data_IF_289771278124
#
_entry.id   IF_289771278124
#
_cell.length_a   1.000
_cell.length_b   1.000
_cell.length_c   1.000
_cell.angle_alpha   90.00
_cell.angle_beta   90.00
_cell.angle_gamma   90.00
#
_symmetry.space_group_name_H-M   'P 1'
#
loop_
_entity.id
_entity.type
_entity.pdbx_description
1 polymer ?
#
# COMPACT_ATOMS: atom_id res chain seq x y z
N UNK A 1 -21.00 -11.50 4.09
CA UNK A 1 -20.33 -12.97 4.26
C UNK A 1 -20.94 -13.71 5.68
N UNK A 2 -22.04 -12.50 6.58
CA UNK A 2 -22.60 -13.83 7.56
C UNK A 2 -23.41 -13.99 7.47
N UNK A 3 -24.44 -13.64 6.44
CA UNK A 3 -25.63 -13.70 6.03
C UNK A 3 -25.94 -14.90 5.05
N UNK A 4 -24.87 -15.54 4.30
CA UNK A 4 -25.23 -16.64 3.49
C UNK A 4 -25.23 -17.74 4.45
N UNK A 5 -24.52 -18.06 5.59
CA UNK A 5 -23.92 -18.47 6.69
C UNK A 5 -25.48 -18.94 7.61
N UNK A 6 -26.08 -17.86 7.97
CA UNK A 6 -27.19 -17.95 8.43
C UNK A 6 -27.91 -18.56 7.80
N UNK A 7 -28.43 -18.52 6.73
CA UNK A 7 -28.94 -19.48 5.78
C UNK A 7 -29.08 -20.65 5.34
N UNK A 8 -28.23 -21.16 5.61
CA UNK A 8 -27.49 -22.67 5.56
C UNK A 8 -27.86 -22.65 6.81
N UNK A 9 -26.92 -22.34 7.88
CA UNK A 9 -27.54 -22.95 9.12
C UNK A 9 -29.23 -23.08 9.67
N UNK A 10 -30.01 -22.04 9.42
CA UNK A 10 -32.00 -21.71 9.09
C UNK A 10 -31.92 -23.07 8.86
N UNK A 11 -31.51 -23.42 6.96
CA UNK A 11 -32.58 -24.63 6.28
C UNK A 11 -32.00 -25.84 6.73
N UNK A 12 -31.01 -26.12 7.41
CA UNK A 12 -30.59 -27.05 8.07
C UNK A 12 -31.65 -28.23 9.19
N UNK A 13 -31.92 -26.52 9.82
CA UNK A 13 -33.25 -26.96 10.82
C UNK A 13 -34.63 -27.09 10.26
N UNK A 14 -34.74 -27.07 9.11
CA UNK A 14 -36.29 -26.65 8.21
C UNK A 14 -35.87 -27.52 7.25
N UNK A 15 -35.76 -29.30 7.35
CA UNK A 15 -35.32 -30.01 6.48
C UNK A 15 -36.65 -30.15 5.49
N UNK A 16 -37.16 -29.85 4.20
CA UNK A 16 -38.00 -30.35 3.40
C UNK A 16 -37.28 -31.33 2.72
N UNK A 17 -37.37 -32.69 2.72
CA UNK A 17 -36.97 -33.90 2.01
C UNK A 17 -36.57 -33.85 0.55
N UNK A 18 -35.39 -32.91 0.38
CA UNK A 18 -35.31 -32.94 -1.17
C UNK A 18 -33.32 -32.96 -1.43
N UNK A 19 -32.83 -34.11 -1.89
CA UNK A 19 -31.96 -34.20 -2.15
C UNK A 19 -31.18 -32.87 -3.12
N UNK A 20 -30.19 -31.63 -2.82
CA UNK A 20 -29.82 -30.50 -3.28
C UNK A 20 -28.70 -30.56 -3.89
N UNK A 21 -28.16 -30.43 -4.86
CA UNK A 21 -26.76 -30.61 -5.40
C UNK A 21 -26.13 -29.60 -4.77
N UNK A 22 -24.48 -29.75 -4.35
CA UNK A 22 -24.42 -28.77 -3.24
C UNK A 22 -23.22 -28.75 -4.27
N UNK A 23 -23.31 -27.27 -4.79
CA UNK A 23 -22.33 -26.61 -5.58
C UNK A 23 -21.04 -25.56 -4.77
N UNK A 24 -19.87 -26.14 -5.48
CA UNK A 24 -18.86 -25.34 -4.91
C UNK A 24 -18.08 -24.01 -5.39
N UNK A 25 -18.19 -23.47 -4.75
CA UNK A 25 -18.19 -21.66 -5.11
C UNK A 25 -16.90 -21.73 -5.92
N UNK A 26 -15.81 -22.50 -5.86
CA UNK A 26 -14.57 -22.11 -6.72
C UNK A 26 -14.28 -24.04 -7.20
N UNK A 27 -14.73 -23.93 -8.51
CA UNK A 27 -14.75 -25.04 -9.57
C UNK A 27 -13.24 -25.11 -9.91
N UNK A 28 -12.62 -26.51 -9.03
CA UNK A 28 -11.75 -27.11 -8.90
C UNK A 28 -11.54 -27.98 -9.45
N UNK A 29 -10.94 -28.52 -10.47
CA UNK A 29 -10.77 -29.74 -10.75
C UNK A 29 -10.08 -31.08 -9.93
N UNK A 30 -11.24 -31.44 -9.04
CA UNK A 30 -10.79 -32.71 -7.89
C UNK A 30 -10.85 -33.62 -8.67
N UNK A 31 -10.09 -34.72 -9.19
CA UNK A 31 -9.95 -36.19 -9.80
C UNK A 31 -11.13 -37.00 -8.36
N UNK A 32 -11.41 -36.29 -7.86
CA UNK A 32 -12.31 -37.40 -6.95
C UNK A 32 -13.73 -37.14 -6.60
N UNK A 33 -14.97 -37.61 -6.44
CA UNK A 33 -16.28 -37.54 -6.41
C UNK A 33 -16.77 -36.74 -5.22
N UNK A 34 -17.00 -35.25 -5.70
CA UNK A 34 -17.30 -33.71 -5.12
C UNK A 34 -18.40 -34.16 -4.36
N UNK A 35 -19.09 -35.09 -4.64
CA UNK A 35 -20.42 -35.32 -3.43
C UNK A 35 -20.25 -36.50 -2.51
N UNK A 36 -19.28 -37.58 -2.61
CA UNK A 36 -18.80 -37.90 -1.89
C UNK A 36 -18.23 -37.82 -0.67
N UNK A 37 -16.96 -36.63 -1.41
CA UNK A 37 -16.08 -35.66 -0.15
C UNK A 37 -16.47 -34.45 -0.05
N UNK A 38 -18.10 -34.02 -0.08
CA UNK A 38 -18.21 -32.62 0.17
C UNK A 38 -17.64 -32.20 1.45
N UNK A 39 -17.62 -32.98 2.45
CA UNK A 39 -17.43 -31.85 3.80
C UNK A 39 -15.61 -31.79 3.53
N UNK A 40 -15.11 -32.82 3.78
CA UNK A 40 -13.93 -32.78 3.40
C UNK A 40 -13.00 -31.62 2.38
N UNK A 41 -13.76 -31.97 1.08
CA UNK A 41 -13.38 -30.80 0.33
C UNK A 41 -13.47 -28.92 0.64
N UNK A 42 -14.62 -28.99 1.04
CA UNK A 42 -15.02 -27.79 1.73
C UNK A 42 -14.02 -27.06 3.09
N UNK A 43 -13.35 -28.06 4.08
CA UNK A 43 -13.02 -28.05 4.69
C UNK A 43 -11.62 -27.87 4.33
N UNK A 44 -11.45 -28.49 3.19
CA UNK A 44 -9.87 -28.18 3.13
C UNK A 44 -9.50 -26.98 1.96
N UNK A 45 -11.32 -26.57 1.26
CA UNK A 45 -11.03 -25.71 0.72
C UNK A 45 -11.10 -23.98 1.53
N UNK A 46 -12.03 -24.31 2.93
CA UNK A 46 -11.67 -23.38 4.10
C UNK A 46 -10.73 -22.73 4.36
N UNK A 47 -9.72 -24.03 4.87
CA UNK A 47 -8.48 -24.00 5.34
C UNK A 47 -7.47 -23.31 4.35
N UNK A 48 -7.42 -23.82 2.89
CA UNK A 48 -6.54 -22.42 1.75
C UNK A 48 -6.73 -21.32 2.19
N UNK A 49 -8.09 -21.12 1.92
CA UNK A 49 -8.64 -19.25 2.17
C UNK A 49 -8.10 -19.05 3.37
N UNK A 50 -8.39 -19.53 4.42
CA UNK A 50 -7.96 -18.94 5.80
C UNK A 50 -6.68 -18.94 6.13
N UNK A 51 -5.71 -19.86 4.98
CA UNK A 51 -3.94 -19.25 5.39
C UNK A 51 -3.60 -18.62 4.27
N UNK A 52 -4.56 -18.48 3.29
CA UNK A 52 -3.98 -17.41 2.25
C UNK A 52 -4.37 -16.09 2.57
N UNK A 53 -5.35 -15.57 3.72
CA UNK A 53 -5.62 -14.38 3.97
C UNK A 53 -4.98 -14.11 5.25
N UNK A 54 -4.83 -15.33 5.71
CA UNK A 54 -3.54 -14.70 6.73
C UNK A 54 -2.00 -14.64 6.85
N UNK A 55 -1.63 -14.95 5.41
CA UNK A 55 -0.02 -14.91 4.97
C UNK A 55 -0.34 -13.30 4.18
N UNK A 56 -1.65 -13.24 3.41
CA UNK A 56 -1.48 -12.03 2.88
C UNK A 56 -1.69 -10.98 3.79
N UNK A 57 -2.71 -10.69 5.02
CA UNK A 57 -2.54 -9.66 6.09
C UNK A 57 -1.11 -9.64 6.61
N UNK A 58 -0.87 -11.24 6.85
CA UNK A 58 0.57 -11.02 7.61
C UNK A 58 1.73 -10.09 6.69
N UNK A 59 2.44 -10.44 5.25
CA UNK A 59 2.65 -9.98 4.15
C UNK A 59 2.84 -8.44 4.08
N UNK A 60 1.21 -8.13 3.71
CA UNK A 60 1.08 -6.62 3.59
C UNK A 60 1.12 -5.34 5.01
N UNK A 61 0.93 -6.24 5.93
CA UNK A 61 1.13 -5.79 7.49
C UNK A 61 2.85 -5.38 7.64
N UNK A 62 3.44 -6.20 7.42
CA UNK A 62 4.70 -6.12 7.15
C UNK A 62 5.38 -5.08 6.85
N UNK A 63 4.75 -5.03 5.32
CA UNK A 63 5.06 -4.19 4.36
C UNK A 63 4.72 -2.56 4.87
N UNK A 64 3.71 -2.55 5.30
CA UNK A 64 3.02 -1.13 5.62
C UNK A 64 3.89 -0.89 6.57
N UNK A 65 4.23 -1.55 8.03
CA UNK A 65 4.60 -1.23 8.84
C UNK A 65 6.06 -0.98 8.96
N UNK A 66 7.15 -1.47 7.89
CA UNK A 66 8.51 -1.36 7.42
C UNK A 66 7.89 0.31 7.06
N UNK A 67 7.74 0.60 5.93
CA UNK A 67 7.24 1.89 5.38
C UNK A 67 6.84 3.26 6.77
N UNK A 68 6.02 2.84 7.29
CA UNK A 68 5.48 3.74 8.41
C UNK A 68 6.59 3.81 8.87
N UNK A 69 7.77 2.57 9.33
CA UNK A 69 8.96 3.07 10.39
C UNK A 69 9.90 4.06 9.62
N UNK A 70 10.15 3.89 8.36
CA UNK A 70 10.73 5.20 7.55
C UNK A 70 10.14 6.35 8.01
N UNK A 71 8.70 6.72 7.57
CA UNK A 71 7.77 7.62 7.71
C UNK A 71 8.37 8.11 9.25
N UNK A 72 8.26 7.63 10.47
CA UNK A 72 8.79 7.80 12.01
C UNK A 72 9.95 8.26 11.91
N UNK A 73 10.98 7.75 11.29
CA UNK A 73 12.61 8.40 11.40
C UNK A 73 12.73 9.90 10.32
N UNK A 74 12.32 9.93 9.33
CA UNK A 74 11.80 11.17 8.66
C UNK A 74 11.07 12.41 10.17
N UNK A 75 10.13 11.92 10.66
CA UNK A 75 9.73 12.82 11.37
C UNK A 75 10.52 12.72 12.66
N UNK A 76 11.62 12.06 13.01
CA UNK A 76 12.56 12.30 14.20
C UNK A 76 13.54 13.15 13.71
N UNK A 77 13.86 12.86 12.69
CA UNK A 77 14.64 13.92 12.30
C UNK A 77 14.31 15.50 11.82
N UNK A 78 13.46 15.48 11.29
CA UNK A 78 12.55 17.09 11.09
C UNK A 78 12.54 17.18 12.76
N UNK A 79 12.20 16.64 13.87
CA UNK A 79 12.31 16.69 15.06
C UNK A 79 13.20 18.16 15.36
N UNK A 80 14.36 16.64 15.80
CA UNK A 80 15.64 16.38 15.62
C UNK A 80 16.46 18.48 15.56
N UNK A 81 16.13 18.61 14.38
CA UNK A 81 16.56 19.43 13.37
C UNK A 81 15.53 20.88 13.93
N UNK A 82 14.50 20.81 14.30
CA UNK A 82 13.60 21.71 14.51
C UNK A 82 14.03 22.39 16.55
N UNK A 83 14.49 21.29 17.10
CA UNK A 83 14.93 21.30 18.81
C UNK A 83 16.57 21.42 18.58
N UNK A 84 17.22 20.94 18.06
CA UNK A 84 18.66 21.34 17.72
C UNK A 84 18.94 23.48 17.30
N UNK A 85 17.81 23.89 16.33
CA UNK A 85 18.17 25.32 16.25
C UNK A 85 17.32 26.47 17.47
N UNK A 86 16.02 25.58 17.27
CA UNK A 86 15.06 25.93 18.65
C UNK A 86 16.15 26.78 20.23
N UNK A 87 16.83 25.39 20.63
CA UNK A 87 17.80 25.49 21.78
C UNK A 87 18.79 26.08 21.51
N UNK A 88 19.63 26.46 19.99
CA UNK A 88 20.14 27.37 19.84
C UNK A 88 19.89 28.81 20.07
N UNK A 89 19.05 29.41 19.21
CA UNK A 89 18.44 30.44 19.64
C UNK A 89 17.42 30.81 21.05
N UNK A 90 16.95 29.95 21.70
CA UNK A 90 16.36 30.61 22.91
C UNK A 90 17.52 30.83 24.31
N UNK A 91 19.09 30.14 24.00
CA UNK A 91 20.17 30.17 25.04
C UNK A 91 21.00 30.98 24.24
N UNK A 92 21.38 31.67 25.29
CA UNK A 92 23.28 32.30 24.85
C UNK A 92 24.35 31.31 25.26
N UNK A 93 24.09 30.64 24.30
CA UNK A 93 25.15 29.02 24.32
C UNK A 93 26.46 29.37 24.68
N UNK A 94 26.92 28.65 25.67
CA UNK A 94 28.10 28.47 25.53
C UNK A 94 29.32 27.33 24.58
N UNK A 95 30.26 27.51 24.27
CA UNK A 95 30.70 26.73 22.97
C UNK A 95 30.65 25.37 23.55
N UNK A 96 30.60 24.70 24.61
CA UNK A 96 30.45 23.34 24.53
C UNK A 96 28.67 22.88 24.26
N UNK A 97 27.89 23.87 24.30
CA UNK A 97 26.30 23.82 24.05
C UNK A 97 26.47 23.60 22.28
N UNK A 98 27.33 24.68 22.15
CA UNK A 98 27.34 24.61 20.55
C UNK A 98 27.77 23.27 19.84
N UNK A 99 28.47 22.41 20.58
CA UNK A 99 29.24 21.56 19.82
C UNK A 99 28.28 20.36 19.75
N UNK A 100 27.47 20.49 20.88
CA UNK A 100 26.05 19.26 21.11
C UNK A 100 25.00 19.69 19.86
N UNK A 101 24.56 20.92 20.20
CA UNK A 101 23.74 21.53 19.05
C UNK A 101 24.24 20.74 17.35
N UNK A 102 25.65 21.27 16.93
CA UNK A 102 26.00 20.55 16.33
C UNK A 102 26.03 18.75 15.72
N UNK A 103 26.59 18.33 16.61
CA UNK A 103 26.21 16.55 17.14
C UNK A 103 24.73 16.43 16.80
N UNK A 104 23.99 17.19 17.40
CA UNK A 104 22.00 16.53 17.24
C UNK A 104 21.93 16.99 15.60
N UNK A 105 22.54 17.70 14.81
CA UNK A 105 21.70 17.84 13.71
C UNK A 105 22.82 17.25 12.58
N UNK A 106 24.56 16.68 12.80
CA UNK A 106 24.84 15.80 12.30
C UNK A 106 23.73 14.20 12.15
N UNK A 107 23.71 14.17 13.49
CA UNK A 107 22.85 12.52 14.27
C UNK A 107 21.48 12.83 13.13
N UNK A 108 20.83 13.79 13.35
CA UNK A 108 19.32 14.33 12.29
C UNK A 108 19.64 13.84 10.69
N UNK A 109 20.72 13.96 10.23
CA UNK A 109 21.27 14.25 8.90
C UNK A 109 21.64 13.25 8.17
N UNK A 110 22.22 11.74 9.49
CA UNK A 110 23.20 10.62 9.32
C UNK A 110 21.44 9.84 9.52
N UNK A 111 20.26 9.92 10.22
CA UNK A 111 18.88 9.91 10.08
C UNK A 111 18.37 9.95 8.86
N UNK A 112 18.32 10.96 8.21
CA UNK A 112 17.60 11.28 6.69
C UNK A 112 17.91 10.82 5.71
N UNK A 113 19.33 10.47 5.89
CA UNK A 113 20.54 9.68 4.58
C UNK A 113 19.83 8.30 4.95
N UNK A 114 20.04 7.77 6.06
CA UNK A 114 19.80 6.42 6.31
C UNK A 114 18.28 5.95 5.97
N UNK A 115 17.44 6.93 6.25
CA UNK A 115 15.61 6.54 6.29
C UNK A 115 15.98 6.10 4.17
N UNK A 116 16.58 7.30 3.36
CA UNK A 116 16.84 7.58 2.05
C UNK A 116 17.20 5.61 1.82
N UNK A 117 18.44 5.70 2.14
CA UNK A 117 19.06 4.13 1.69
C UNK A 117 18.44 3.00 2.20
N UNK A 118 17.90 3.02 2.90
CA UNK A 118 16.84 2.35 3.86
C UNK A 118 15.58 1.95 2.52
N UNK A 119 15.25 2.80 2.74
CA UNK A 119 13.58 2.96 1.48
C UNK A 119 14.41 2.34 -0.12
N UNK A 120 15.39 3.00 -0.59
CA UNK A 120 15.58 3.03 -2.13
C UNK A 120 16.13 0.95 -2.07
N UNK A 121 16.82 0.47 -0.68
CA UNK A 121 17.34 -0.84 -0.71
C UNK A 121 16.16 -1.51 -0.48
N UNK A 122 15.05 -1.39 -0.07
CA UNK A 122 13.49 -1.91 -0.06
C UNK A 122 12.87 -2.31 -1.34
N UNK A 123 12.76 -0.96 -1.93
CA UNK A 123 12.29 -1.17 -3.13
C UNK A 123 13.17 -1.45 -4.20
N UNK A 124 14.27 -1.89 -4.07
CA UNK A 124 15.15 -2.60 -5.16
C UNK A 124 15.36 -3.88 -5.04
N UNK A 125 15.02 -4.84 -3.87
CA UNK A 125 14.89 -5.74 -2.98
C UNK A 125 13.20 -6.49 -3.75
N UNK A 126 12.24 -5.42 -4.16
CA UNK A 126 11.22 -6.15 -3.81
C UNK A 126 9.89 -5.36 -5.66
N UNK A 127 11.74 -4.93 -6.32
CA UNK A 127 11.14 -4.54 -7.55
C UNK A 127 10.55 -5.27 -8.68
N UNK A 128 10.62 -6.19 -8.95
CA UNK A 128 10.09 -7.46 -10.05
C UNK A 128 8.73 -7.87 -9.41
N UNK A 129 8.86 -7.71 -7.97
CA UNK A 129 7.73 -7.78 -6.99
C UNK A 129 6.35 -7.00 -7.18
N UNK A 130 6.62 -6.07 -6.78
CA UNK A 130 5.90 -4.53 -7.48
C UNK A 130 5.40 -4.21 -8.41
N UNK A 131 6.43 -4.85 -9.75
CA UNK A 131 6.13 -4.01 -10.90
C UNK A 131 4.82 -5.76 -11.43
N UNK A 132 5.25 -6.71 -10.95
CA UNK A 132 4.07 -8.28 -11.30
C UNK A 132 2.96 -7.67 -10.68
N UNK A 133 2.66 -7.11 -9.78
CA UNK A 133 1.86 -7.00 -9.03
C UNK A 133 0.59 -5.74 -9.25
N UNK A 134 1.38 -4.63 -9.97
CA UNK A 134 0.72 -3.26 -10.68
C UNK A 134 0.29 -3.85 -12.16
N UNK A 135 0.92 -4.73 -12.78
CA UNK A 135 0.42 -5.28 -14.26
C UNK A 135 -1.29 -6.50 -13.53
N UNK A 136 -0.61 -7.40 -12.68
CA UNK A 136 -1.80 -7.96 -12.43
C UNK A 136 -2.75 -6.75 -11.76
N UNK A 137 -2.51 -6.77 -11.26
CA UNK A 137 -4.01 -5.42 -10.36
C UNK A 137 -4.73 -4.88 -11.30
N UNK A 138 -3.45 -4.00 -12.28
CA UNK A 138 -4.67 -3.47 -13.69
C UNK A 138 -5.62 -4.55 -14.41
N UNK A 139 -4.70 -5.24 -14.88
CA UNK A 139 -5.96 -6.62 -15.86
C UNK A 139 -6.70 -7.26 -14.82
N UNK A 140 -6.78 -7.17 -13.59
CA UNK A 140 -8.05 -7.74 -12.62
C UNK A 140 -8.67 -7.02 -12.55
N UNK A 141 -8.43 -5.70 -12.21
CA UNK A 141 -9.52 -4.71 -12.34
C UNK A 141 -10.07 -4.38 -13.80
N UNK A 142 -9.58 -4.03 -14.81
CA UNK A 142 -10.14 -4.40 -16.12
C UNK A 142 -10.97 -5.53 -16.40
N UNK A 143 -10.23 -6.75 -16.19
CA UNK A 143 -11.06 -7.88 -16.54
C UNK A 143 -12.77 -7.90 -15.69
N UNK A 144 -12.50 -7.72 -14.62
CA UNK A 144 -13.60 -7.61 -13.49
C UNK A 144 -14.42 -6.46 -13.92
N UNK A 145 -14.00 -5.00 -14.44
CA UNK A 145 -15.23 -4.06 -14.88
C UNK A 145 -16.10 -4.85 -16.05
N UNK A 146 -15.19 -5.37 -17.12
CA UNK A 146 -15.72 -6.41 -18.11
C UNK A 146 -16.72 -6.65 -17.95
N UNK A 147 -16.72 -7.86 -16.89
CA UNK A 147 -17.54 -8.77 -16.57
C UNK A 147 -18.78 -8.24 -15.92
N UNK A 148 -18.44 -7.04 -15.33
CA UNK A 148 -19.69 -6.20 -14.67
C UNK A 148 -20.66 -5.81 -15.73
N UNK A 149 -19.58 -5.31 -16.69
CA UNK A 149 -20.74 -4.78 -18.10
C UNK A 149 -21.38 -6.03 -18.45
N UNK A 150 -20.99 -7.34 -18.54
CA UNK A 150 -21.42 -8.00 -19.34
C UNK A 150 -22.74 -8.53 -18.42
N UNK A 151 -22.81 -8.66 -17.46
CA UNK A 151 -23.74 -9.43 -16.37
C UNK A 151 -25.12 -8.32 -16.68
N UNK A 152 -24.80 -7.15 -16.38
CA UNK A 152 -25.50 -5.84 -16.46
C UNK A 152 -26.33 -5.69 -17.80
N UNK A 153 -25.85 -6.01 -19.25
CA UNK A 153 -25.71 -5.79 -20.48
C UNK A 153 -26.78 -6.89 -21.03
N UNK A 154 -26.58 -8.55 -20.40
CA UNK A 154 -27.04 -9.22 -21.37
C UNK A 154 -27.92 -10.22 -20.15
N UNK A 155 -27.85 -10.56 -19.04
CA UNK A 155 -28.17 -11.70 -17.70
C UNK A 155 -28.05 -11.05 -16.68
N UNK A 156 -29.04 -10.42 -15.80
CA UNK A 156 -28.34 -10.27 -14.67
C UNK A 156 -28.25 -11.49 -13.42
N UNK A 157 -26.87 -11.87 -13.13
CA UNK A 157 -26.99 -12.85 -12.64
C UNK A 157 -26.33 -12.04 -11.02
N UNK A 158 -27.27 -12.10 -9.95
CA UNK A 158 -26.85 -11.53 -8.74
C UNK A 158 -25.49 -11.85 -8.21
N UNK A 159 -25.39 -13.24 -7.97
CA UNK A 159 -24.10 -13.82 -7.70
C UNK A 159 -22.61 -13.47 -7.98
N UNK A 160 -22.52 -14.00 -9.35
CA UNK A 160 -21.71 -13.11 -9.85
C UNK A 160 -21.31 -12.03 -10.01
N UNK A 161 -22.37 -10.95 -10.05
CA UNK A 161 -22.00 -10.02 -10.00
C UNK A 161 -21.23 -9.39 -8.29
N UNK A 162 -21.94 -9.92 -7.23
CA UNK A 162 -21.62 -9.48 -6.09
C UNK A 162 -20.21 -10.26 -5.96
N UNK A 163 -19.72 -10.96 -6.34
CA UNK A 163 -18.51 -11.52 -6.28
C UNK A 163 -17.35 -10.55 -7.08
N UNK A 164 -17.33 -9.82 -8.40
CA UNK A 164 -17.10 -9.20 -9.13
C UNK A 164 -16.70 -8.03 -8.54
N UNK A 165 -18.25 -7.78 -7.93
CA UNK A 165 -18.27 -6.48 -6.87
C UNK A 165 -17.18 -6.42 -5.81
N UNK A 166 -17.27 -7.25 -4.98
CA UNK A 166 -16.08 -7.78 -4.02
C UNK A 166 -14.93 -7.80 -4.59
N UNK A 167 -14.51 -8.29 -6.00
CA UNK A 167 -12.72 -8.76 -6.29
C UNK A 167 -12.64 -7.10 -6.30
N UNK A 168 -13.26 -6.48 -7.18
CA UNK A 168 -12.99 -4.92 -7.70
C UNK A 168 -12.72 -3.96 -6.51
N UNK A 169 -13.59 -4.20 -5.12
CA UNK A 169 -13.68 -3.34 -4.06
C UNK A 169 -12.42 -3.50 -3.53
N UNK A 170 -11.62 -5.10 -3.50
CA UNK A 170 -10.25 -5.42 -2.52
C UNK A 170 -9.63 -4.66 -3.67
N UNK A 171 -9.24 -5.65 -5.22
CA UNK A 171 -8.52 -4.93 -5.60
C UNK A 171 -7.83 -3.38 -6.00
N UNK A 172 -9.04 -2.49 -5.95
CA UNK A 172 -8.96 -0.74 -5.56
C UNK A 172 -8.53 -0.37 -3.93
N UNK A 173 -9.16 -1.31 -3.38
CA UNK A 173 -8.55 -0.75 -1.87
C UNK A 173 -7.30 -1.02 -1.60
N UNK A 174 -6.82 -2.39 -2.42
CA UNK A 174 -5.36 -2.54 -1.96
C UNK A 174 -4.37 -1.55 -2.71
N UNK A 175 -4.97 -1.09 -4.31
CA UNK A 175 -4.08 -0.57 -4.92
C UNK A 175 -3.93 0.90 -4.47
N UNK A 176 -5.29 1.60 -3.62
CA UNK A 176 -5.25 2.72 -2.92
C UNK A 176 -4.66 2.88 -1.64
N UNK A 177 -4.35 1.94 -0.88
CA UNK A 177 -3.65 1.73 0.24
C UNK A 177 -2.11 1.92 0.11
N UNK A 178 -1.72 1.05 -0.85
CA UNK A 178 -0.34 1.19 -1.11
C UNK A 178 0.09 2.48 -1.51
N UNK A 179 -0.28 2.78 -2.67
CA UNK A 179 -0.37 4.29 -2.97
C UNK A 179 -0.32 5.33 -2.26
N UNK A 180 -1.03 5.20 -0.77
CA UNK A 180 -0.96 6.36 -0.17
C UNK A 180 0.15 6.21 1.17
N UNK A 181 0.68 5.05 1.62
CA UNK A 181 1.84 4.61 2.06
C UNK A 181 2.91 5.20 1.26
N UNK A 182 2.79 4.90 -0.07
CA UNK A 182 3.82 5.70 -0.76
C UNK A 182 4.01 7.31 -1.12
N UNK A 183 2.60 7.86 -0.90
CA UNK A 183 2.33 9.11 -0.80
C UNK A 183 2.82 9.82 0.56
N UNK A 184 2.41 9.19 2.05
CA UNK A 184 2.75 9.47 3.23
C UNK A 184 4.80 9.63 3.13
N UNK A 185 5.09 8.47 2.81
CA UNK A 185 6.86 8.76 2.82
C UNK A 185 7.36 9.98 2.02
N UNK A 186 6.61 10.18 0.68
CA UNK A 186 7.09 11.50 -0.07
C UNK A 186 7.03 12.90 0.86
N UNK A 187 6.00 12.76 1.59
CA UNK A 187 5.35 14.02 2.44
C UNK A 187 6.06 14.00 3.13
N UNK A 188 6.16 13.12 4.16
CA UNK A 188 7.29 12.79 5.09
C UNK A 188 8.77 13.18 5.27
N UNK A 189 9.23 12.72 3.64
CA UNK A 189 10.36 13.61 3.67
C UNK A 189 10.29 14.98 3.15
N UNK A 190 9.76 15.34 2.47
CA UNK A 190 8.95 17.16 2.02
C UNK A 190 9.28 17.46 3.51
N UNK A 191 8.62 17.03 4.64
CA UNK A 191 8.25 17.65 5.84
C UNK A 191 9.11 17.99 6.51
N UNK A 192 10.68 17.17 6.26
CA UNK A 192 11.87 17.91 6.70
C UNK A 192 12.42 19.10 6.08
N UNK A 193 12.25 19.07 5.03
CA UNK A 193 12.19 20.14 4.47
C UNK A 193 12.13 21.65 4.15
N UNK A 194 10.70 21.83 4.53
CA UNK A 194 9.66 22.55 5.36
C UNK A 194 10.42 23.19 6.41
N UNK A 195 10.41 21.89 7.46
CA UNK A 195 11.12 21.92 8.84
C UNK A 195 12.28 22.91 8.60
N UNK A 196 12.99 22.33 7.96
CA UNK A 196 14.96 23.02 7.77
C UNK A 196 14.54 24.36 7.19
N UNK A 197 13.54 24.63 6.57
CA UNK A 197 13.18 26.39 5.82
C UNK A 197 12.72 26.94 7.08
N UNK A 198 11.96 26.48 7.68
CA UNK A 198 11.23 27.77 8.88
C UNK A 198 11.73 27.72 10.33
N UNK A 199 12.98 26.87 10.23
CA UNK A 199 13.91 27.22 11.66
C UNK A 199 14.86 28.60 11.30
N UNK A 200 15.00 29.27 12.51
CA UNK A 200 15.94 30.35 12.20
C UNK A 200 17.60 30.48 12.24
N UNK A 201 17.11 29.43 10.89
CA UNK A 201 18.91 28.44 10.76
C UNK A 201 19.94 29.97 10.24
N UNK A 202 19.24 31.36 10.22
CA UNK A 202 20.37 32.62 9.74
C UNK A 202 20.67 32.99 10.83
N UNK A 203 20.71 32.92 11.81
CA UNK A 203 21.28 32.95 13.41
C UNK A 203 22.20 32.49 13.89
N UNK A 204 22.55 30.96 13.04
CA UNK A 204 23.33 30.03 13.65
C UNK A 204 24.60 30.38 13.15
N UNK A 205 25.72 29.80 13.76
CA UNK A 205 27.23 29.59 13.60
C UNK A 205 27.55 29.29 11.62
N UNK A 206 27.96 29.77 11.13
CA UNK A 206 28.61 29.18 9.73
C UNK A 206 28.45 28.05 10.17
N UNK A 207 29.04 26.63 10.57
CA UNK A 207 29.10 25.15 9.93
C UNK A 207 27.64 24.40 10.41
N UNK A 208 26.84 25.33 11.30
CA UNK A 208 25.76 24.81 10.90
C UNK A 208 24.58 25.61 9.85
N UNK A 209 24.86 26.19 9.60
CA UNK A 209 24.45 27.27 8.04
C UNK A 209 24.62 26.54 7.05
N UNK A 210 25.36 25.64 6.78
CA UNK A 210 26.20 25.21 5.67
C UNK A 210 25.49 23.80 5.55
N UNK A 211 25.28 22.88 6.88
CA UNK A 211 24.90 22.03 6.94
C UNK A 211 23.28 22.18 6.50
N UNK A 212 22.50 23.19 7.47
CA UNK A 212 21.29 22.97 6.90
C UNK A 212 20.95 23.58 5.09
N UNK A 213 21.84 24.30 4.67
CA UNK A 213 21.84 24.81 3.23
C UNK A 213 21.99 23.48 2.24
N UNK A 214 22.35 22.36 2.67
CA UNK A 214 22.56 20.69 2.51
C UNK A 214 21.41 19.93 2.42
N UNK A 215 20.51 20.04 3.47
CA UNK A 215 19.76 19.54 3.82
C UNK A 215 18.46 20.41 2.66
N UNK A 216 18.58 21.80 2.73
CA UNK A 216 17.05 22.43 1.69
C UNK A 216 17.88 21.85 0.33
N UNK A 217 19.29 22.09 -0.23
CA UNK A 217 19.58 21.80 -1.64
C UNK A 217 18.98 20.44 -1.88
N UNK A 218 19.20 19.14 -1.14
CA UNK A 218 19.31 18.07 -1.27
C UNK A 218 17.06 17.91 -1.57
N UNK A 219 16.47 18.96 -0.40
CA UNK A 219 15.30 18.80 0.01
C UNK A 219 14.73 18.82 -1.60
N UNK A 220 14.98 20.10 -2.30
CA UNK A 220 14.68 20.37 -3.46
C UNK A 220 14.29 19.18 -4.63
N UNK A 221 15.25 18.03 -4.40
CA UNK A 221 14.75 16.85 -5.31
C UNK A 221 13.81 16.11 -4.41
N UNK A 222 13.10 16.07 -5.36
CA UNK A 222 11.91 15.01 -5.22
C UNK A 222 11.95 13.69 -5.17
N UNK A 223 11.91 13.14 -3.67
CA UNK A 223 12.12 11.92 -3.26
C UNK A 223 10.67 11.17 -3.23
N UNK A 224 10.61 10.11 -3.98
CA UNK A 224 9.71 9.01 -3.75
C UNK A 224 9.69 8.05 -3.88
N UNK A 225 8.63 6.63 -3.98
CA UNK A 225 9.29 5.16 -3.95
C UNK A 225 9.42 5.20 -5.24
N UNK A 226 10.55 4.96 -6.42
CA UNK A 226 10.30 4.67 -7.32
C UNK A 226 10.71 2.88 -8.02
N UNK A 227 9.45 2.27 -8.07
CA UNK A 227 9.15 1.10 -9.12
C UNK A 227 9.62 1.23 -10.48
N UNK A 228 10.87 0.68 -10.58
CA UNK A 228 11.08 0.07 -11.49
C UNK A 228 11.83 1.45 -12.38
N UNK A 229 11.87 2.33 -11.93
CA UNK A 229 12.00 3.47 -12.80
C UNK A 229 10.83 4.26 -13.43
N UNK A 230 9.51 3.52 -13.37
CA UNK A 230 8.69 3.95 -14.34
C UNK A 230 7.40 4.64 -13.60
N UNK A 231 7.31 3.68 -12.55
CA UNK A 231 5.91 4.16 -11.55
C UNK A 231 6.78 4.67 -9.90
N UNK A 232 6.09 6.09 -9.24
CA UNK A 232 6.48 6.46 -8.34
C UNK A 232 5.31 6.31 -7.51
N UNK A 233 5.32 5.90 -6.30
CA UNK A 233 4.20 5.45 -5.48
C UNK A 233 3.74 6.54 -5.06
N UNK A 234 2.64 6.77 -5.88
CA UNK A 234 1.78 8.16 -5.14
C UNK A 234 0.52 8.15 -5.49
N UNK A 235 -0.43 8.74 -5.14
CA UNK A 235 -1.96 9.08 -5.76
C UNK A 235 -2.16 9.32 -6.93
N UNK A 236 -0.90 10.10 -7.59
CA UNK A 236 -1.28 10.38 -8.80
C UNK A 236 -0.70 9.22 -9.57
N UNK A 237 -0.42 7.93 -9.23
CA UNK A 237 0.17 6.40 -10.02
C UNK A 237 -1.30 6.21 -9.43
N UNK A 238 -1.99 5.71 -8.08
CA UNK A 238 -3.32 5.17 -8.15
C UNK A 238 -4.28 5.87 -9.47
N UNK A 239 -4.23 7.20 -9.97
CA UNK A 239 -5.00 7.45 -10.59
C UNK A 239 -4.82 7.26 -12.22
N UNK A 240 -3.34 7.39 -12.18
CA UNK A 240 -2.78 6.76 -13.98
C UNK A 240 -3.26 5.31 -13.74
N UNK A 241 -2.91 4.17 -12.73
CA UNK A 241 -3.46 3.19 -12.65
C UNK A 241 -4.98 2.59 -13.34
N UNK A 242 -6.37 3.46 -12.28
CA UNK A 242 -7.25 3.28 -12.77
C UNK A 242 -7.69 3.54 -14.19
N UNK A 243 -7.06 4.76 -14.53
CA UNK A 243 -7.08 5.50 -15.89
C UNK A 243 -7.25 4.53 -16.94
N UNK A 244 -5.47 3.05 -16.48
CA UNK A 244 -5.32 2.62 -17.17
C UNK A 244 -6.36 1.36 -17.57
N UNK A 245 -6.76 0.82 -16.76
CA UNK A 245 -7.68 -0.11 -16.05
C UNK A 245 -8.88 0.04 -17.23
N UNK A 246 -9.79 1.30 -17.10
CA UNK A 246 -10.81 2.09 -17.82
C UNK A 246 -10.13 1.61 -19.39
N UNK A 247 -9.16 2.47 -19.72
CA UNK A 247 -8.86 2.22 -20.62
C UNK A 247 -8.93 0.93 -21.55
N UNK A 248 -8.11 -0.44 -20.57
CA UNK A 248 -8.25 -1.72 -21.06
C UNK A 248 -9.36 -2.75 -21.12
N UNK A 249 -10.81 -1.84 -20.37
CA UNK A 249 -11.73 -2.40 -20.42
C UNK A 249 -12.68 -1.80 -21.71
N UNK A 250 -12.00 -0.96 -22.15
CA UNK A 250 -12.81 0.54 -23.15
C UNK A 250 -12.10 -0.39 -24.35
N UNK A 251 -11.08 -0.63 -24.65
CA UNK A 251 -10.53 -1.37 -25.95
C UNK A 251 -11.12 -3.19 -25.72
N UNK A 252 -11.34 -3.78 -24.75
CA UNK A 252 -11.53 -4.79 -24.88
C UNK A 252 -13.29 -4.73 -25.08
N UNK A 253 -13.71 -3.79 -24.83
CA UNK A 253 -15.18 -3.42 -25.29
C UNK A 253 -14.98 -3.49 -26.88
N UNK A 254 -14.32 -2.37 -27.01
CA UNK A 254 -14.57 -2.34 -28.16
C UNK A 254 -14.15 -3.41 -29.83
N UNK A 255 -13.32 -4.24 -28.97
CA UNK A 255 -12.66 -5.44 -29.94
C UNK A 255 -14.06 -6.22 -30.25
N UNK A 256 -14.86 -6.27 -29.39
CA UNK A 256 -16.32 -7.17 -29.35
C UNK A 256 -17.53 -6.74 -30.07
N UNK A 257 -17.34 -5.50 -30.43
CA UNK A 257 -18.30 -5.10 -31.27
C UNK A 257 -17.82 -5.25 -32.52
#
# INVERSE_FOLDING_TARGET
MSTSLWLEFSDIVLSTNISRSHHLQISTEYFIDQQRYFYLLFFHINAIFTIGCVVICGTGSLLIAYLQHVCGMFKIASYRIKRAIHTYTSKNLSTQKEILVYKDLIRAVDIHRNSITISNYFISRFQILFMSLIVTGVLTLSLNIFRIFQIVSFEYNTEEFVICFIIISICFLYMFVSNLVGQQIIDHNNYIFVTAYEVQWYVTPLPIQRLILIILQRGMKSFGLKVGGLFVASLECFTTLINASISYFTIIYSTRL
#
